data_IF_281888378937
#
_entry.id   IF_281888378937
#
_cell.length_a   1.000
_cell.length_b   1.000
_cell.length_c   1.000
_cell.angle_alpha   90.00
_cell.angle_beta   90.00
_cell.angle_gamma   90.00
#
_symmetry.space_group_name_H-M   'P 1'
#
loop_
_entity.id
_entity.type
_entity.pdbx_description
1 polymer ?
#
# COMPACT_ATOMS: atom_id res chain seq x y z
N UNK A 1 -9.50 17.37 11.03
CA UNK A 1 -9.41 16.98 9.24
C UNK A 1 -9.59 14.70 9.87
N UNK A 2 -9.99 14.43 8.81
CA UNK A 2 -9.72 12.89 8.63
C UNK A 2 -9.33 12.59 7.12
N UNK A 3 -7.92 12.02 7.30
CA UNK A 3 -6.94 11.10 6.45
C UNK A 3 -6.90 10.39 6.65
N UNK A 4 -6.81 9.23 5.03
CA UNK A 4 -7.14 8.02 4.86
C UNK A 4 -6.18 7.76 3.70
N UNK A 5 -6.15 6.53 2.68
CA UNK A 5 -5.30 6.42 1.34
C UNK A 5 -5.70 6.71 0.28
N UNK A 6 -5.42 6.82 -0.68
CA UNK A 6 -5.68 7.97 -1.37
C UNK A 6 -5.77 9.59 -1.35
N UNK A 7 -6.04 10.58 -0.18
CA UNK A 7 -6.17 11.59 -0.11
C UNK A 7 -4.87 12.15 -1.05
N UNK A 8 -3.94 11.61 -1.79
CA UNK A 8 -2.89 12.44 -2.46
C UNK A 8 -2.92 12.39 -3.83
N UNK A 9 -4.12 11.84 -4.19
CA UNK A 9 -4.73 12.15 -5.70
C UNK A 9 -6.35 12.71 -5.46
N UNK A 10 -7.08 12.19 -4.73
CA UNK A 10 -8.23 12.79 -4.59
C UNK A 10 -8.50 14.27 -3.93
N UNK A 11 -7.66 14.46 -2.98
CA UNK A 11 -7.65 16.19 -2.23
C UNK A 11 -6.42 16.60 -3.31
N UNK A 12 -6.60 17.16 -4.43
CA UNK A 12 -5.71 17.92 -4.78
C UNK A 12 -6.25 19.24 -5.74
N UNK A 13 -5.70 20.46 -5.21
CA UNK A 13 -6.19 21.54 -6.09
C UNK A 13 -4.69 21.91 -5.98
N UNK A 14 -4.31 22.44 -7.77
CA UNK A 14 -3.23 23.37 -8.21
C UNK A 14 -2.71 24.52 -7.78
N UNK A 15 -1.35 25.23 -7.57
CA UNK A 15 -0.92 26.05 -7.33
C UNK A 15 -1.44 27.28 -8.46
N UNK A 16 -1.54 28.14 -8.11
CA UNK A 16 -1.90 29.43 -9.25
C UNK A 16 -1.55 29.86 -10.43
N UNK A 17 -1.50 29.57 -11.43
CA UNK A 17 -1.09 29.32 -12.79
C UNK A 17 -0.67 27.96 -13.11
N UNK A 18 -1.03 27.03 -12.18
CA UNK A 18 -1.25 25.59 -12.87
C UNK A 18 -3.11 24.89 -12.84
N UNK A 19 -2.97 24.13 -13.76
CA UNK A 19 -4.10 23.59 -13.29
C UNK A 19 -4.03 21.65 -13.61
N UNK A 20 -4.86 21.13 -13.73
CA UNK A 20 -5.23 19.59 -12.67
C UNK A 20 -4.20 18.42 -14.14
N UNK A 21 -4.51 19.28 -15.17
CA UNK A 21 -3.80 18.47 -16.06
C UNK A 21 -2.30 18.51 -15.89
N UNK A 22 -1.82 19.72 -15.33
CA UNK A 22 -0.68 19.69 -15.40
C UNK A 22 0.52 19.06 -14.17
N UNK A 23 -0.59 18.82 -13.26
CA UNK A 23 -0.26 17.64 -12.15
C UNK A 23 -0.33 16.58 -12.46
N UNK A 24 -1.42 15.95 -13.29
CA UNK A 24 -1.45 14.47 -13.72
C UNK A 24 -0.56 14.01 -14.52
N UNK A 25 -0.15 14.99 -15.45
CA UNK A 25 1.17 14.99 -16.42
C UNK A 25 2.13 14.88 -16.25
N UNK A 26 2.69 15.81 -15.23
CA UNK A 26 3.85 15.59 -14.53
C UNK A 26 4.34 14.07 -13.73
N UNK A 27 2.68 13.79 -12.97
CA UNK A 27 3.06 13.01 -11.94
C UNK A 27 3.25 11.80 -12.94
N UNK A 28 2.58 11.46 -13.72
CA UNK A 28 2.21 10.13 -14.77
C UNK A 28 3.83 10.18 -15.64
N UNK A 29 4.26 11.12 -16.15
CA UNK A 29 5.60 10.98 -16.94
C UNK A 29 6.83 10.56 -15.65
N UNK A 30 6.97 10.86 -13.97
CA UNK A 30 7.54 10.32 -13.39
C UNK A 30 7.29 8.80 -12.83
N UNK A 31 6.38 8.72 -12.52
CA UNK A 31 5.49 7.22 -13.35
C UNK A 31 5.87 6.51 -13.84
N UNK A 32 5.90 7.05 -15.18
CA UNK A 32 6.46 6.09 -16.66
C UNK A 32 8.19 5.67 -16.71
N UNK A 33 8.49 6.76 -15.79
CA UNK A 33 10.55 7.06 -15.62
C UNK A 33 10.75 6.07 -14.74
N UNK A 34 10.18 5.46 -13.73
CA UNK A 34 10.28 4.65 -12.50
C UNK A 34 10.84 5.75 -11.27
N UNK A 35 10.46 6.72 -11.09
CA UNK A 35 10.57 7.81 -9.84
C UNK A 35 10.04 6.97 -8.70
N UNK A 36 10.40 6.79 -7.33
CA UNK A 36 10.17 6.31 -6.22
C UNK A 36 8.68 7.51 -5.86
N UNK A 37 8.00 6.89 -5.34
CA UNK A 37 6.80 7.44 -4.76
C UNK A 37 7.05 8.51 -3.88
N UNK A 38 8.42 8.50 -2.73
CA UNK A 38 8.69 9.96 -2.54
C UNK A 38 9.14 11.32 -2.86
N UNK A 39 9.68 10.64 -4.43
CA UNK A 39 9.99 11.78 -4.95
C UNK A 39 8.92 12.33 -6.22
N UNK A 40 8.00 11.57 -6.46
CA UNK A 40 6.68 11.74 -6.71
C UNK A 40 6.21 12.74 -5.68
N UNK A 41 5.53 12.35 -4.20
CA UNK A 41 5.37 13.57 -3.60
C UNK A 41 5.91 14.52 -3.56
N UNK A 42 6.97 14.54 -3.53
CA UNK A 42 8.04 15.88 -3.14
C UNK A 42 7.73 16.86 -4.65
N UNK A 43 7.14 16.22 -5.74
CA UNK A 43 6.96 17.17 -6.63
C UNK A 43 5.53 17.72 -6.49
N UNK A 44 4.96 16.87 -6.66
CA UNK A 44 2.98 17.03 -5.88
C UNK A 44 2.95 17.86 -4.73
N UNK A 45 3.82 18.01 -3.61
CA UNK A 45 3.57 18.55 -2.58
C UNK A 45 3.98 20.19 -3.55
N UNK A 46 5.04 20.18 -3.90
CA UNK A 46 5.19 22.00 -4.37
C UNK A 46 4.71 22.04 -5.45
N UNK A 47 3.79 21.32 -6.27
CA UNK A 47 2.69 21.98 -7.19
C UNK A 47 1.01 22.29 -6.84
N UNK A 48 0.97 21.66 -5.30
CA UNK A 48 -0.16 21.95 -4.88
C UNK A 48 -0.32 22.60 -3.47
N UNK A 49 -1.91 23.48 -3.80
CA UNK A 49 -2.09 24.42 -2.26
C UNK A 49 -2.36 23.51 -0.55
N UNK A 50 -2.46 22.35 -1.05
CA UNK A 50 -3.15 21.78 0.54
C UNK A 50 -1.95 20.71 0.67
N UNK A 51 -1.39 20.33 -0.50
CA UNK A 51 -0.43 19.64 0.37
C UNK A 51 0.88 19.74 1.31
N UNK A 52 1.88 19.22 1.72
CA UNK A 52 3.02 19.71 2.32
C UNK A 52 2.86 21.03 3.52
N UNK A 53 2.05 20.75 4.32
CA UNK A 53 1.51 21.24 5.66
C UNK A 53 0.83 22.31 5.00
N UNK A 54 0.74 23.01 3.86
CA UNK A 54 0.03 24.07 3.50
C UNK A 54 -1.60 23.95 4.32
N UNK A 55 -2.34 22.75 4.77
CA UNK A 55 -3.53 23.39 5.14
C UNK A 55 -3.67 24.40 6.26
N UNK A 56 -2.53 24.00 7.29
CA UNK A 56 -2.36 25.16 8.59
C UNK A 56 -2.38 26.54 8.21
N UNK A 57 -1.42 27.11 7.11
CA UNK A 57 -1.36 28.10 6.63
C UNK A 57 -3.16 28.97 6.41
N UNK A 58 -4.23 28.46 6.02
CA UNK A 58 -5.37 29.05 5.94
C UNK A 58 -6.18 29.30 7.06
N UNK A 59 -5.79 28.79 7.86
CA UNK A 59 -6.75 29.26 9.08
C UNK A 59 -5.79 29.38 10.79
N UNK A 60 -6.12 30.23 11.84
CA UNK A 60 -6.26 30.15 12.92
C UNK A 60 -6.40 29.24 13.62
N UNK A 61 -7.53 28.62 13.50
CA UNK A 61 -8.29 27.58 14.41
C UNK A 61 -7.45 26.19 14.30
N UNK A 62 -7.54 25.52 15.43
CA UNK A 62 -6.66 24.58 16.18
C UNK A 62 -7.46 23.52 15.33
N UNK A 63 -6.16 22.32 14.39
CA UNK A 63 -6.49 21.50 13.61
C UNK A 63 -5.87 20.23 14.79
N UNK A 64 -6.72 18.97 14.59
CA UNK A 64 -6.43 18.02 14.74
C UNK A 64 -6.96 17.16 13.52
N UNK A 65 -5.95 16.33 13.00
CA UNK A 65 -6.12 15.03 12.09
C UNK A 65 -5.97 14.27 12.51
N UNK A 66 -6.74 13.21 12.19
CA UNK A 66 -7.20 12.01 12.71
C UNK A 66 -6.36 11.03 11.36
N UNK A 67 -5.13 10.22 11.46
CA UNK A 67 -4.68 9.55 9.95
C UNK A 67 -4.88 7.96 10.51
N UNK A 68 -5.38 7.93 9.01
CA UNK A 68 -5.23 5.72 8.49
C UNK A 68 -4.43 5.86 7.54
N UNK A 69 -3.11 5.57 8.05
CA UNK A 69 -1.94 4.70 7.51
C UNK A 69 -2.06 3.66 6.58
N UNK A 70 -1.81 4.40 4.96
CA UNK A 70 -1.55 2.92 4.03
C UNK A 70 -0.37 2.93 3.32
N UNK A 71 0.50 3.70 4.35
CA UNK A 71 2.21 3.83 3.67
C UNK A 71 2.95 2.95 4.47
N UNK A 72 3.50 2.52 4.01
CA UNK A 72 4.70 1.34 4.78
C UNK A 72 5.52 2.17 5.84
N UNK A 73 5.61 2.23 6.79
CA UNK A 73 6.74 2.73 7.61
C UNK A 73 5.87 4.04 8.54
N UNK A 74 4.53 4.40 8.31
CA UNK A 74 3.62 5.06 8.38
C UNK A 74 4.09 6.76 8.54
N UNK A 75 4.67 7.25 7.77
CA UNK A 75 5.39 8.48 7.72
C UNK A 75 4.32 9.77 7.63
N UNK A 76 4.05 10.16 8.75
CA UNK A 76 2.99 10.91 8.30
C UNK A 76 3.21 12.14 7.03
N UNK A 77 4.29 12.29 6.88
CA UNK A 77 4.45 13.27 5.73
C UNK A 77 4.02 12.84 4.49
N UNK A 78 3.69 11.98 4.44
CA UNK A 78 3.76 11.08 2.57
C UNK A 78 2.49 10.42 2.99
N UNK A 79 1.70 10.46 3.93
CA UNK A 79 0.24 9.99 3.91
C UNK A 79 -0.81 11.33 3.37
N UNK A 80 -2.05 11.13 2.68
CA UNK A 80 -2.01 12.04 1.38
C UNK A 80 -1.07 13.09 1.17
N UNK A 81 0.16 12.94 1.06
CA UNK A 81 1.10 14.11 1.15
C UNK A 81 1.22 15.22 1.86
N UNK A 82 0.96 14.84 3.15
CA UNK A 82 1.15 15.36 4.53
C UNK A 82 0.49 16.85 4.37
N UNK A 83 -0.76 16.73 4.12
CA UNK A 83 -1.55 18.72 3.98
C UNK A 83 -1.67 19.25 5.44
N UNK A 84 -1.39 18.81 6.35
CA UNK A 84 -1.50 18.83 7.88
C UNK A 84 0.44 19.31 8.54
N UNK A 85 1.16 18.42 7.64
CA UNK A 85 2.21 17.79 8.39
C UNK A 85 3.55 18.73 7.65
N UNK A 86 4.38 19.72 8.60
CA UNK A 86 5.60 19.86 8.12
C UNK A 86 6.51 19.13 7.08
N UNK A 87 6.79 20.01 5.89
CA UNK A 87 7.81 19.53 4.47
C UNK A 87 9.24 19.55 4.70
N UNK A 88 9.76 18.47 4.90
CA UNK A 88 11.29 18.51 4.65
C UNK A 88 11.76 19.32 3.31
N UNK A 89 10.86 19.18 2.11
CA UNK A 89 11.27 18.95 0.79
C UNK A 89 11.28 20.18 0.29
N UNK A 90 11.86 20.28 -0.59
CA UNK A 90 11.99 21.99 -1.20
C UNK A 90 11.88 22.20 -2.97
N UNK A 91 11.92 23.30 -2.92
CA UNK A 91 11.25 23.49 -4.64
C UNK A 91 12.22 23.26 -5.53
N UNK A 92 13.75 23.50 -4.69
CA UNK A 92 15.17 22.82 -5.19
C UNK A 92 15.57 21.58 -5.97
N UNK A 93 14.87 20.48 -4.37
CA UNK A 93 14.95 19.26 -4.67
C UNK A 93 13.05 18.65 -5.62
N UNK A 94 12.43 19.11 -5.68
CA UNK A 94 11.80 19.02 -6.90
C UNK A 94 12.16 19.31 -8.15
N UNK A 95 12.51 20.25 -8.55
CA UNK A 95 13.74 20.75 -9.61
C UNK A 95 14.63 19.48 -10.00
N UNK A 96 15.65 18.83 -8.95
CA UNK A 96 16.64 17.85 -9.12
C UNK A 96 15.79 16.78 -9.23
N UNK A 97 14.81 16.51 -9.17
CA UNK A 97 13.70 15.44 -9.10
C UNK A 97 13.82 15.31 -10.86
N UNK A 98 12.72 16.05 -11.62
CA UNK A 98 12.82 16.48 -12.51
C UNK A 98 13.91 16.26 -13.59
N UNK A 99 14.93 16.52 -13.03
CA UNK A 99 16.51 16.67 -14.02
C UNK A 99 16.72 15.17 -14.22
N UNK A 100 17.10 14.73 -12.76
CA UNK A 100 17.32 12.92 -12.73
C UNK A 100 16.26 12.35 -13.73
N UNK A 101 15.16 12.36 -13.90
CA UNK A 101 14.08 11.55 -14.59
C UNK A 101 14.27 12.34 -16.00
N UNK A 102 14.33 13.35 -16.08
CA UNK A 102 14.54 14.24 -17.82
C UNK A 102 13.21 14.47 -18.22
N UNK A 103 12.24 14.92 -17.27
CA UNK A 103 11.29 14.99 -17.24
C UNK A 103 11.00 16.83 -18.21
N UNK A 104 10.86 16.91 -19.44
CA UNK A 104 10.62 18.12 -19.98
C UNK A 104 9.56 18.75 -19.75
N UNK A 105 9.28 19.47 -18.62
CA UNK A 105 8.29 20.41 -18.69
C UNK A 105 8.09 21.82 -18.73
N UNK A 106 8.31 22.73 -19.70
CA UNK A 106 9.02 24.09 -19.68
C UNK A 106 7.76 24.86 -17.94
N UNK A 107 6.82 24.45 -18.45
CA UNK A 107 5.47 25.11 -17.62
C UNK A 107 6.16 25.01 -15.48
N UNK A 108 6.18 23.68 -15.66
CA UNK A 108 6.22 23.23 -14.27
C UNK A 108 7.61 23.51 -13.88
N UNK A 109 8.75 23.50 -14.75
CA UNK A 109 10.17 23.99 -14.48
C UNK A 109 9.90 25.11 -13.80
N UNK A 110 9.22 26.09 -15.15
CA UNK A 110 9.92 27.85 -14.63
C UNK A 110 8.32 28.30 -13.08
N UNK A 111 7.22 27.19 -12.59
CA UNK A 111 6.97 27.62 -11.72
C UNK A 111 7.75 27.04 -10.54
N UNK A 112 8.35 25.87 -10.74
CA UNK A 112 9.01 25.62 -9.65
C UNK A 112 10.43 26.30 -9.46
N UNK A 113 11.31 27.13 -10.50
CA UNK A 113 12.27 28.17 -10.69
C UNK A 113 11.22 29.83 -9.81
N UNK A 114 10.55 29.47 -10.29
CA UNK A 114 9.80 30.57 -9.50
C UNK A 114 9.68 30.64 -8.16
N UNK A 115 9.46 29.47 -7.35
CA UNK A 115 9.66 29.16 -6.00
C UNK A 115 11.34 29.06 -5.87
N UNK A 116 12.46 28.85 -6.23
CA UNK A 116 13.48 28.68 -5.88
C UNK A 116 13.98 30.46 -5.58
N UNK A 117 13.19 31.04 -6.61
CA UNK A 117 13.54 32.79 -6.92
C UNK A 117 13.42 33.38 -5.31
N UNK A 118 11.98 32.61 -4.80
CA UNK A 118 11.08 33.20 -3.45
C UNK A 118 10.18 33.71 -3.94
N UNK A 119 9.75 33.73 -5.33
CA UNK A 119 8.48 34.55 -5.86
C UNK A 119 7.34 33.62 -5.50
N UNK A 120 7.61 32.14 -4.81
CA UNK A 120 6.53 31.36 -4.18
C UNK A 120 7.09 31.05 -3.25
N UNK A 121 6.57 31.27 -2.25
CA UNK A 121 6.30 30.98 -0.71
C UNK A 121 6.97 29.24 -0.77
N UNK A 122 7.53 28.96 -0.14
CA UNK A 122 8.17 27.36 0.15
C UNK A 122 7.24 27.26 1.20
N UNK A 123 7.08 25.09 0.77
CA UNK A 123 6.19 24.54 1.70
C UNK A 123 6.65 24.76 3.24
N UNK A 124 5.68 25.05 4.04
CA UNK A 124 6.25 25.03 6.08
C UNK A 124 6.76 24.56 6.61
N UNK A 125 7.88 24.23 6.80
CA UNK A 125 9.26 23.83 7.89
C UNK A 125 8.84 23.26 8.94
N UNK A 126 9.24 22.43 10.15
CA UNK A 126 8.80 21.72 11.07
C UNK A 126 8.89 23.00 12.18
N UNK A 127 9.89 23.95 12.16
CA UNK A 127 9.75 25.07 13.09
C UNK A 127 8.92 26.43 12.59
N UNK A 128 8.27 26.12 11.88
CA UNK A 128 7.32 26.82 11.09
C UNK A 128 6.03 27.33 12.79
N UNK A 129 5.61 28.63 13.46
CA UNK A 129 4.50 28.86 14.49
C UNK A 129 3.06 28.18 14.03
N UNK A 130 2.80 28.12 12.75
CA UNK A 130 1.37 27.41 12.37
C UNK A 130 1.72 26.02 12.96
N UNK A 131 2.16 24.95 12.66
CA UNK A 131 2.24 24.09 13.55
C UNK A 131 2.30 23.84 14.92
N UNK A 132 2.18 25.01 16.11
CA UNK A 132 2.01 24.90 17.40
C UNK A 132 0.52 24.20 17.57
N UNK A 133 -0.54 24.96 16.48
CA UNK A 133 -2.07 24.68 16.80
C UNK A 133 -2.20 23.53 15.76
N UNK A 134 -1.58 22.77 15.63
CA UNK A 134 -1.61 21.31 14.52
C UNK A 134 -0.90 20.09 15.29
N UNK A 135 -2.22 18.95 15.46
CA UNK A 135 -1.81 17.68 16.27
C UNK A 135 -2.47 16.43 15.07
N UNK A 136 -1.57 15.94 15.13
CA UNK A 136 -1.47 14.95 13.75
C UNK A 136 -1.68 13.53 14.83
N UNK A 137 -2.70 12.85 14.62
CA UNK A 137 -2.90 11.71 15.51
C UNK A 137 -2.92 10.36 14.24
N UNK A 138 -2.28 9.77 14.39
CA UNK A 138 -1.80 8.05 13.66
C UNK A 138 -2.78 7.40 14.27
N UNK A 139 -4.30 6.88 13.45
CA UNK A 139 -5.69 5.89 14.81
C UNK A 139 -5.44 4.76 14.11
N UNK A 140 -4.39 4.16 13.20
CA UNK A 140 -4.77 2.99 12.72
C UNK A 140 -3.56 2.85 11.20
N UNK A 141 -2.62 1.44 11.29
CA UNK A 141 -1.62 1.34 10.35
C UNK A 141 -2.04 0.07 10.17
N UNK A 142 -1.13 -0.69 9.46
CA UNK A 142 -0.69 -2.37 9.52
C UNK A 142 -0.22 -2.63 10.61
N UNK A 143 0.60 -2.22 11.04
CA UNK A 143 1.33 -2.44 12.53
C UNK A 143 0.31 -2.99 13.75
N UNK A 144 -1.00 -1.84 13.63
CA UNK A 144 -2.09 -1.95 14.62
C UNK A 144 -2.84 -3.29 14.67
N UNK A 145 -3.31 -3.64 13.11
CA UNK A 145 -3.94 -4.59 12.53
C UNK A 145 -3.20 -6.05 13.21
N UNK A 146 -2.29 -5.82 12.73
CA UNK A 146 -1.30 -7.27 13.18
C UNK A 146 -1.17 -7.58 14.81
N UNK A 147 -0.32 -6.15 15.29
CA UNK A 147 -0.81 -6.71 16.90
C UNK A 147 -1.93 -6.73 17.22
N UNK A 148 -3.72 -6.50 16.96
CA UNK A 148 -5.23 -7.21 17.17
C UNK A 148 -4.70 -8.90 16.59
N UNK A 149 -4.49 -8.96 15.37
CA UNK A 149 -4.32 -10.23 15.02
C UNK A 149 -3.47 -11.03 15.72
N UNK A 150 -2.62 -10.84 16.49
CA UNK A 150 -1.56 -11.75 17.42
C UNK A 150 -2.38 -11.54 18.60
N UNK A 151 -2.94 -10.73 19.08
CA UNK A 151 -3.43 -10.67 20.30
C UNK A 151 -4.52 -12.06 20.10
N UNK A 152 -5.23 -12.11 19.37
CA UNK A 152 -6.22 -13.02 18.76
C UNK A 152 -5.64 -14.34 18.90
N UNK A 153 -4.64 -14.36 18.13
CA UNK A 153 -4.06 -15.95 18.01
C UNK A 153 -3.64 -15.92 19.29
N UNK A 154 -3.01 -15.41 20.00
CA UNK A 154 -2.36 -15.82 21.27
C UNK A 154 -3.03 -16.05 21.94
N UNK A 155 -4.93 -15.60 21.99
CA UNK A 155 -5.78 -15.95 22.91
C UNK A 155 -6.25 -17.80 22.55
N UNK A 156 -6.02 -18.00 21.58
CA UNK A 156 -6.77 -19.13 20.35
C UNK A 156 -5.42 -20.07 20.86
N UNK A 157 -4.46 -19.90 21.97
CA UNK A 157 -2.79 -20.62 22.12
C UNK A 157 -2.26 -21.07 21.10
N UNK A 158 -2.33 -19.84 19.69
CA UNK A 158 -1.37 -20.47 18.86
C UNK A 158 -0.06 -19.33 18.77
N UNK A 159 0.95 -19.74 18.94
CA UNK A 159 2.22 -19.40 18.74
C UNK A 159 2.53 -18.73 17.13
N UNK A 160 2.35 -17.49 17.24
CA UNK A 160 2.70 -16.14 16.12
C UNK A 160 4.26 -16.01 15.54
N UNK A 161 4.69 -15.42 14.47
CA UNK A 161 5.64 -15.33 14.06
C UNK A 161 4.85 -14.05 12.87
N UNK A 162 5.43 -12.72 13.95
CA UNK A 162 4.83 -11.25 13.56
C UNK A 162 6.09 -11.07 12.91
N UNK A 163 5.65 -10.77 11.16
CA UNK A 163 7.12 -10.06 9.91
C UNK A 163 6.61 -8.87 9.67
N UNK A 164 5.85 -8.19 10.73
CA UNK A 164 5.98 -7.27 9.92
C UNK A 164 4.57 -6.50 8.92
N UNK A 165 4.93 -5.27 9.33
CA UNK A 165 3.91 -4.45 8.11
C UNK A 165 4.60 -3.69 6.62
N UNK A 166 5.87 -4.26 6.21
CA UNK A 166 6.75 -3.41 5.60
C UNK A 166 7.07 -4.66 4.44
N UNK A 167 6.27 -5.33 4.38
CA UNK A 167 6.98 -6.88 3.38
C UNK A 167 6.33 -5.95 2.17
N UNK A 168 7.63 -6.15 1.41
CA UNK A 168 7.65 -5.77 -0.32
C UNK A 168 8.21 -6.66 -0.94
N UNK A 169 7.94 -6.73 -2.63
CA UNK A 169 8.36 -7.01 -3.31
C UNK A 169 7.81 -8.14 -4.17
N UNK A 170 8.06 -9.40 -5.34
CA UNK A 170 7.18 -9.81 -5.99
C UNK A 170 6.51 -10.66 -4.87
N UNK A 171 4.99 -10.65 -4.96
CA UNK A 171 3.97 -11.71 -4.41
C UNK A 171 4.93 -13.00 -3.91
N UNK A 172 4.58 -13.23 -5.73
CA UNK A 172 5.18 -15.12 -5.59
C UNK A 172 6.12 -15.44 -4.51
N UNK A 173 7.62 -14.42 -4.67
CA UNK A 173 8.75 -14.77 -4.13
C UNK A 173 8.14 -14.80 -2.19
N UNK A 174 7.74 -13.78 -2.00
CA UNK A 174 7.55 -13.52 -0.81
C UNK A 174 6.77 -14.80 -0.19
N UNK A 175 5.82 -14.89 -1.32
CA UNK A 175 5.01 -16.34 -1.00
C UNK A 175 5.47 -17.75 -0.45
N UNK A 176 6.77 -17.75 -1.45
CA UNK A 176 7.62 -19.16 -1.01
C UNK A 176 8.46 -18.72 0.12
N UNK A 177 8.76 -18.00 0.05
CA UNK A 177 9.79 -17.49 2.24
C UNK A 177 8.86 -18.00 2.79
N UNK A 178 7.79 -17.37 2.44
CA UNK A 178 7.00 -17.37 3.64
C UNK A 178 6.04 -18.95 3.91
N UNK A 179 6.13 -20.10 2.79
CA UNK A 179 5.89 -20.80 2.89
C UNK A 179 7.00 -21.98 3.61
N UNK A 180 8.78 -21.68 3.43
CA UNK A 180 9.48 -22.39 3.89
C UNK A 180 9.57 -22.11 5.13
N UNK A 181 9.50 -20.97 6.15
CA UNK A 181 9.60 -21.03 7.42
C UNK A 181 8.47 -21.47 7.87
N UNK A 182 7.22 -21.42 7.31
CA UNK A 182 6.16 -21.91 8.00
C UNK A 182 6.27 -23.69 8.30
N UNK A 183 6.81 -24.35 6.67
CA UNK A 183 7.39 -25.60 6.35
C UNK A 183 8.46 -26.15 7.79
N UNK A 184 9.13 -25.03 7.67
CA UNK A 184 10.78 -25.41 9.06
C UNK A 184 9.92 -25.17 10.20
N UNK A 185 8.73 -24.90 10.55
CA UNK A 185 8.45 -24.63 12.02
C UNK A 185 7.83 -26.56 12.69
N UNK A 186 8.36 -27.01 13.17
CA UNK A 186 7.89 -28.10 13.74
C UNK A 186 6.90 -28.03 15.15
N UNK A 187 6.73 -27.19 15.08
CA UNK A 187 5.52 -26.36 16.26
C UNK A 187 4.11 -26.70 15.60
N UNK A 188 2.84 -27.53 16.05
CA UNK A 188 1.90 -27.57 16.41
C UNK A 188 1.13 -26.13 16.58
N UNK A 189 0.42 -25.96 16.23
CA UNK A 189 -0.84 -24.75 16.10
C UNK A 189 0.45 -23.46 16.21
N UNK A 190 0.97 -22.87 14.87
CA UNK A 190 2.00 -22.12 14.72
C UNK A 190 1.06 -20.94 13.49
N UNK A 191 1.51 -19.70 13.35
CA UNK A 191 0.77 -18.48 12.78
C UNK A 191 2.19 -17.78 12.04
N UNK A 192 2.31 -17.18 11.18
CA UNK A 192 3.09 -16.92 10.41
C UNK A 192 1.82 -15.26 9.67
N UNK A 193 2.29 -14.28 10.39
CA UNK A 193 1.50 -13.09 10.01
C UNK A 193 2.24 -11.92 9.40
N UNK A 194 1.93 -11.38 8.93
CA UNK A 194 2.63 -9.88 7.85
C UNK A 194 1.42 -9.13 6.93
N UNK A 195 1.46 -7.91 6.92
CA UNK A 195 1.39 -6.96 6.31
C UNK A 195 1.86 -6.41 5.30
N UNK A 196 2.22 -5.22 4.56
CA UNK A 196 2.67 -4.22 3.70
C UNK A 196 2.13 -4.75 2.64
N UNK A 197 3.15 -4.37 0.95
CA UNK A 197 2.43 -3.96 -0.21
C UNK A 197 3.27 -5.15 -1.10
N UNK A 198 2.64 -6.04 -1.72
CA UNK A 198 3.59 -6.34 -2.39
C UNK A 198 3.60 -6.43 -4.13
N UNK A 199 3.66 -6.41 -5.66
CA UNK A 199 3.88 -6.70 -6.43
C UNK A 199 3.84 -7.86 -7.48
N UNK A 200 2.96 -7.59 -8.51
CA UNK A 200 3.05 -8.95 -9.37
C UNK A 200 3.68 -8.35 -10.73
N UNK A 201 4.68 -9.01 -11.33
CA UNK A 201 4.97 -8.92 -12.78
C UNK A 201 3.61 -9.40 -13.46
N UNK A 202 3.02 -8.85 -14.61
CA UNK A 202 2.05 -9.98 -15.33
C UNK A 202 3.25 -10.40 -16.18
N UNK A 203 2.65 -11.49 -16.76
CA UNK A 203 3.02 -11.91 -17.86
C UNK A 203 2.38 -12.69 -18.60
N UNK A 204 1.03 -12.87 -18.17
CA UNK A 204 0.19 -13.51 -18.49
C UNK A 204 -1.04 -12.75 -18.82
N UNK A 205 -2.59 -13.81 -19.14
CA UNK A 205 -3.51 -12.44 -19.90
C UNK A 205 -4.68 -12.72 -18.43
N UNK A 206 -4.20 -13.71 -17.50
CA UNK A 206 -5.41 -13.87 -16.28
C UNK A 206 -5.47 -13.06 -15.66
N UNK A 207 -6.21 -13.06 -14.39
CA UNK A 207 -7.13 -12.31 -13.45
C UNK A 207 -6.92 -12.62 -12.32
N UNK A 208 -6.36 -11.60 -11.16
CA UNK A 208 -6.13 -11.63 -9.81
C UNK A 208 -5.41 -10.21 -9.23
N UNK A 209 -4.94 -10.27 -8.46
CA UNK A 209 -4.42 -9.41 -7.52
C UNK A 209 -3.09 -9.84 -7.07
N UNK A 210 -2.22 -8.76 -5.79
CA UNK A 210 -1.61 -9.39 -5.29
C UNK A 210 -1.54 -9.99 -4.10
N UNK A 211 -2.81 -10.68 -3.50
CA UNK A 211 -2.96 -10.83 -2.65
C UNK A 211 -3.53 -12.65 -3.13
N UNK A 212 -4.18 -12.53 -3.69
CA UNK A 212 -4.72 -13.81 -4.58
C UNK A 212 -3.29 -14.89 -5.62
N UNK A 213 -2.55 -13.81 -5.52
CA UNK A 213 -1.38 -14.05 -6.32
C UNK A 213 -0.11 -14.88 -5.69
N UNK A 214 -0.17 -13.94 -3.92
CA UNK A 214 0.72 -14.73 -2.89
C UNK A 214 -0.02 -16.02 -2.64
N UNK A 215 -1.13 -16.00 -2.83
CA UNK A 215 -1.89 -17.43 -1.79
C UNK A 215 -1.68 -18.07 -2.77
N UNK A 216 -1.85 -18.26 -4.25
CA UNK A 216 -1.85 -19.22 -4.92
C UNK A 216 -0.02 -19.91 -5.05
N UNK A 217 0.65 -18.93 -5.10
CA UNK A 217 1.96 -19.22 -4.99
C UNK A 217 2.31 -20.15 -3.94
N UNK A 218 2.39 -19.87 -2.99
CA UNK A 218 1.88 -20.67 -1.52
C UNK A 218 0.95 -21.50 -1.33
N UNK A 219 -0.17 -21.98 -2.19
CA UNK A 219 -0.97 -23.07 -2.30
C UNK A 219 -0.08 -23.88 -2.76
N UNK A 220 0.54 -23.54 -3.74
CA UNK A 220 1.30 -24.35 -5.00
C UNK A 220 2.03 -25.05 -3.91
N UNK A 221 2.86 -24.51 -2.99
CA UNK A 221 4.31 -25.47 -2.29
C UNK A 221 3.72 -25.97 -1.25
N UNK A 222 2.53 -26.14 -1.34
CA UNK A 222 1.63 -26.60 0.31
C UNK A 222 0.50 -27.21 -0.30
N UNK A 223 0.20 -28.12 -1.15
CA UNK A 223 -0.84 -28.25 -1.88
C UNK A 223 -0.63 -30.12 -1.60
N UNK A 224 0.56 -30.47 -0.75
CA UNK A 224 0.21 -32.20 -0.04
C UNK A 224 0.10 -31.82 0.98
N UNK A 225 0.08 -30.46 1.78
CA UNK A 225 0.00 -30.49 3.14
C UNK A 225 -1.25 -30.43 3.59
N UNK A 226 -2.39 -31.09 4.45
CA UNK A 226 -3.53 -30.60 5.01
C UNK A 226 -3.65 -29.70 6.24
N UNK A 227 -2.21 -29.94 6.76
CA UNK A 227 -2.29 -29.12 8.12
C UNK A 227 -1.80 -27.55 7.76
N UNK A 228 -1.97 -26.59 7.04
CA UNK A 228 -1.57 -25.27 6.06
C UNK A 228 -3.00 -24.82 6.27
N UNK A 229 -3.35 -24.08 6.56
CA UNK A 229 -4.53 -22.64 6.35
C UNK A 229 -4.01 -21.85 5.72
N UNK A 230 -4.66 -20.55 5.17
CA UNK A 230 -4.08 -19.63 4.54
C UNK A 230 -5.37 -17.97 4.80
N UNK A 231 -5.14 -17.24 5.22
CA UNK A 231 -5.92 -15.51 4.38
C UNK A 231 -4.76 -14.92 4.13
N UNK A 232 -5.42 -14.63 3.02
CA UNK A 232 -4.26 -12.88 2.41
C UNK A 232 -5.54 -12.13 1.38
N UNK A 233 -5.26 -11.29 2.27
CA UNK A 233 -6.17 -10.30 1.27
C UNK A 233 -5.92 -8.57 2.03
N UNK A 234 -6.23 -7.58 0.91
CA UNK A 234 -6.33 -6.07 1.00
C UNK A 234 -7.05 -5.81 1.88
N UNK A 235 -6.82 -4.77 2.41
CA UNK A 235 -7.77 -4.27 4.00
C UNK A 235 -8.80 -3.38 3.20
N UNK A 236 -8.60 -2.97 1.85
CA UNK A 236 -9.47 -2.18 0.75
C UNK A 236 -11.12 -2.78 0.74
N UNK A 237 -10.70 -4.01 0.48
CA UNK A 237 -11.49 -4.93 -0.16
C UNK A 237 -11.76 -5.28 -1.63
N UNK A 238 -10.36 -4.86 -1.90
CA UNK A 238 -10.14 -4.75 -3.87
C UNK A 238 -8.59 -5.52 -3.90
N UNK A 239 -8.83 -6.90 -4.33
CA UNK A 239 -7.48 -6.87 -4.70
C UNK A 239 -7.35 -7.08 -6.18
N UNK A 240 -6.53 -6.28 -7.00
CA UNK A 240 -5.85 -5.68 -7.94
C UNK A 240 -7.10 -5.23 -8.94
N UNK A 241 -8.09 -6.23 -9.95
CA UNK A 241 -9.10 -5.22 -11.04
C UNK A 241 -10.45 -5.97 -10.60
N UNK A 242 -10.14 -7.12 -9.78
CA UNK A 242 -11.48 -8.25 -9.49
C UNK A 242 -11.91 -7.91 -8.31
N UNK A 243 -13.23 -8.45 -8.11
CA UNK A 243 -14.22 -8.17 -7.25
C UNK A 243 -14.33 -8.50 -5.87
N UNK A 244 -13.10 -8.99 -5.53
CA UNK A 244 -12.28 -9.64 -4.01
C UNK A 244 -11.65 -8.56 -3.30
N UNK A 245 -11.59 -9.05 -2.04
CA UNK A 245 -10.42 -8.63 -1.39
C UNK A 245 -9.28 -8.84 -1.46
N UNK A 246 -9.19 -10.36 -1.69
CA UNK A 246 -9.00 -11.30 -1.45
C UNK A 246 -9.21 -13.22 -1.19
N UNK A 247 -8.05 -14.05 -0.92
CA UNK A 247 -8.62 -15.21 -1.09
C UNK A 247 -8.30 -15.81 0.14
N UNK A 248 -9.13 -17.02 0.25
CA UNK A 248 -8.46 -18.80 1.77
C UNK A 248 -8.21 -19.27 0.93
N UNK A 249 -7.71 -20.47 1.53
CA UNK A 249 -7.36 -21.56 1.49
C UNK A 249 -7.15 -22.58 2.88
N UNK A 250 -8.02 -23.66 3.22
CA UNK A 250 -7.73 -24.53 4.12
C UNK A 250 -7.30 -26.02 3.67
N UNK A 251 -7.32 -27.36 4.31
CA UNK A 251 -7.64 -28.74 3.84
C UNK A 251 -8.60 -28.93 3.15
N UNK A 252 -9.94 -28.33 3.06
CA UNK A 252 -11.36 -28.58 2.26
C UNK A 252 -10.97 -28.10 1.04
N UNK A 253 -10.40 -27.13 1.01
CA UNK A 253 -10.24 -26.27 -0.39
C UNK A 253 -9.12 -27.33 -0.86
N UNK A 254 -7.83 -27.57 -0.16
CA UNK A 254 -7.08 -28.14 -1.15
C UNK A 254 -7.44 -29.14 -1.76
N UNK A 255 -8.17 -30.26 -1.08
CA UNK A 255 -9.02 -31.66 -1.28
C UNK A 255 -9.63 -31.18 -2.67
N UNK A 256 -10.86 -30.62 -2.55
CA UNK A 256 -11.53 -29.75 -3.75
C UNK A 256 -10.65 -29.83 -4.96
N UNK A 257 -9.45 -28.27 -4.63
CA UNK A 257 -8.61 -28.83 -6.04
C UNK A 257 -8.40 -29.85 -6.40
N UNK A 258 -7.58 -31.20 -5.48
CA UNK A 258 -7.34 -32.28 -5.87
C UNK A 258 -8.32 -32.69 -7.16
N UNK A 259 -9.81 -33.18 -6.25
CA UNK A 259 -10.63 -33.06 -6.60
C UNK A 259 -11.63 -33.02 -8.52
N UNK A 260 -10.82 -31.41 -8.66
CA UNK A 260 -11.59 -30.62 -9.64
C UNK A 260 -9.92 -30.69 -10.61
N UNK A 261 -8.95 -31.57 -10.20
CA UNK A 261 -7.87 -31.42 -11.10
C UNK A 261 -7.54 -30.14 -11.50
N UNK A 262 -7.31 -29.14 -10.43
CA UNK A 262 -6.49 -27.99 -10.70
C UNK A 262 -4.82 -27.94 -10.61
N UNK A 263 -4.33 -27.58 -11.49
CA UNK A 263 -2.93 -27.80 -11.66
C UNK A 263 -2.70 -25.78 -11.02
N UNK A 264 -2.54 -25.54 -10.11
CA UNK A 264 -1.74 -24.25 -9.35
C UNK A 264 -0.61 -23.24 -10.30
N UNK A 265 0.16 -24.36 -10.94
CA UNK A 265 1.07 -23.92 -11.99
C UNK A 265 0.66 -23.56 -12.90
N UNK A 266 -0.25 -23.90 -14.34
CA UNK A 266 -0.73 -23.15 -14.91
C UNK A 266 -1.53 -21.78 -14.75
N UNK A 267 -2.37 -22.11 -13.54
CA UNK A 267 -2.88 -20.11 -13.06
C UNK A 267 -1.82 -19.86 -13.07
N UNK A 268 -0.79 -20.06 -12.01
CA UNK A 268 0.00 -18.80 -12.16
C UNK A 268 0.97 -18.20 -13.23
N UNK A 269 1.52 -19.09 -14.27
CA UNK A 269 1.63 -19.13 -15.29
C UNK A 269 1.07 -17.97 -15.95
N UNK A 270 -0.32 -17.81 -15.87
CA UNK A 270 -1.46 -17.12 -16.78
C UNK A 270 -1.58 -15.94 -15.45
N UNK A 271 -0.89 -15.61 -14.78
CA UNK A 271 -1.27 -14.78 -13.68
C UNK A 271 -3.34 -14.75 -13.03
N UNK A 272 -3.57 -15.85 -13.38
CA UNK A 272 -5.43 -16.19 -13.70
C UNK A 272 -5.37 -16.96 -11.58
N UNK A 273 -4.84 -15.87 -10.67
CA UNK A 273 -5.31 -16.67 -9.47
C UNK A 273 -6.41 -16.40 -9.04
N UNK A 274 -7.30 -15.22 -9.62
CA UNK A 274 -8.94 -15.52 -9.53
C UNK A 274 -9.82 -16.55 -10.01
N UNK A 275 -9.53 -16.48 -11.02
CA UNK A 275 -10.07 -17.88 -11.99
C UNK A 275 -9.95 -19.18 -10.66
N UNK A 276 -8.70 -19.45 -10.43
CA UNK A 276 -8.16 -20.63 -9.52
C UNK A 276 -9.29 -20.83 -8.50
N UNK A 277 -8.92 -19.54 -7.82
CA UNK A 277 -9.77 -19.71 -6.10
C UNK A 277 -11.28 -19.58 -6.27
N UNK A 278 -12.01 -18.69 -7.51
CA UNK A 278 -13.25 -19.01 -7.65
C UNK A 278 -13.80 -20.08 -7.89
N UNK A 279 -12.94 -21.11 -9.07
CA UNK A 279 -13.73 -22.46 -9.03
C UNK A 279 -13.27 -23.26 -7.87
N UNK A 280 -13.07 -22.97 -6.77
CA UNK A 280 -12.79 -23.61 -5.34
C UNK A 280 -13.99 -22.96 -4.55
N UNK A 281 -14.34 -21.70 -4.72
CA UNK A 281 -15.43 -21.37 -4.05
C UNK A 281 -14.52 -20.13 -2.67
N UNK A 282 -13.51 -20.05 -2.97
CA UNK A 282 -12.60 -19.75 -1.87
C UNK A 282 -12.44 -18.19 -2.16
N UNK A 283 -12.70 -17.31 -2.79
CA UNK A 283 -12.40 -15.67 -3.07
C UNK A 283 -13.30 -14.95 -1.11
N UNK A 284 -12.53 -14.27 -0.76
CA UNK A 284 -13.30 -12.96 -0.01
C UNK A 284 -13.88 -11.77 -0.80
N UNK A 285 -14.85 -12.15 -0.16
CA UNK A 285 -15.62 -11.01 -1.05
C UNK A 285 -16.47 -9.72 0.20
N UNK A 286 -15.88 -8.86 0.65
CA UNK A 286 -16.26 -7.73 1.49
C UNK A 286 -16.95 -6.54 0.75
N UNK A 287 -16.52 -6.15 -0.43
CA UNK A 287 -16.80 -5.11 -1.20
C UNK A 287 -16.28 -4.36 -0.74
N UNK A 288 -15.97 -2.71 -1.11
CA UNK A 288 -14.89 -1.71 -0.12
C UNK A 288 -14.79 -1.42 0.59
N UNK A 289 -14.06 -1.34 1.54
CA UNK A 289 -14.26 -1.06 3.03
C UNK A 289 -14.10 0.19 3.65
N UNK A 290 -14.01 1.05 2.58
CA UNK A 290 -13.92 2.10 3.19
C UNK A 290 -12.61 2.74 3.99
N UNK A 291 -11.23 1.87 3.94
CA UNK A 291 -10.56 1.99 5.49
C UNK A 291 -9.27 1.47 4.14
N UNK A 292 -7.90 1.52 4.48
CA UNK A 292 -6.79 0.75 3.91
C UNK A 292 -5.97 1.19 4.89
N UNK A 293 -5.40 -0.65 5.52
CA UNK A 293 -4.06 -0.57 5.76
C UNK A 293 -2.83 -1.00 5.40
N UNK A 294 -3.33 -1.68 3.88
CA UNK A 294 -2.69 -3.03 3.25
C UNK A 294 -3.38 -3.97 3.58
N UNK A 295 -2.41 -5.10 2.74
CA UNK A 295 -2.46 -6.13 2.60
C UNK A 295 -2.33 -6.79 3.99
N UNK A 296 -3.28 -7.44 4.56
CA UNK A 296 -3.05 -8.48 5.49
C UNK A 296 -3.24 -10.04 4.99
N UNK A 297 -2.32 -10.90 5.83
CA UNK A 297 -1.51 -11.83 5.27
C UNK A 297 -1.63 -12.87 7.22
N UNK A 298 -2.11 -14.28 6.74
CA UNK A 298 -1.58 -15.20 7.99
C UNK A 298 -1.89 -16.70 7.61
N UNK A 299 -0.55 -16.93 7.33
CA UNK A 299 -0.57 -18.79 7.07
C UNK A 299 -0.37 -19.23 8.56
N UNK A 300 -1.31 -20.28 8.42
CA UNK A 300 -1.41 -20.96 9.79
C UNK A 300 -0.99 -22.61 9.68
N UNK A 301 -0.68 -22.98 10.57
CA UNK A 301 -0.21 -24.60 10.91
C UNK A 301 -1.22 -25.21 12.08
N UNK A 302 -2.03 -26.09 11.70
CA UNK A 302 -2.81 -26.40 12.72
C UNK A 302 -2.02 -28.24 13.19
#
# INVERSE_FOLDING_TARGET
CLISGGGSSLMSVPQKGLNMNDLRYVTKDLLNSGAEISEINTVRKHLSKIHGGKIPTYTNAKIVSLIISDVTGNNITDIASGPCCPDPTTFKKAIKILEKYKIKNKKIYGFLKNGVKGKIIENPKKNNPIFKNVKNILLASGKDMLKKSESFLKKNKIKTLNLGDNIKGESRKVAIKHAEKILKNNKRKFAIISGGETTVTVSGSGKGGRNSEYALSLFNKVKNREDIALISCDTDGIDGSEDNAGVYFDKKIINKSKQLKLDPQLFLKKNDSYTFFKKLNSLINTGPTLTNVNDYRVVLKI
#
